data_IF_131659963975
#
_entry.id   IF_131659963975
#
_cell.length_a   1.000
_cell.length_b   1.000
_cell.length_c   1.000
_cell.angle_alpha   90.00
_cell.angle_beta   90.00
_cell.angle_gamma   90.00
#
_symmetry.space_group_name_H-M   'P 1'
#
loop_
_entity.id
_entity.type
_entity.pdbx_description
1 polymer ?
#
# COMPACT_ATOMS: atom_id res chain seq x y z
N UNK A 1 21.86 27.03 12.94
CA UNK A 1 21.47 28.00 12.01
C UNK A 1 20.48 27.30 10.41
N UNK A 2 18.93 27.11 10.76
CA UNK A 2 18.55 26.14 10.19
C UNK A 2 18.07 27.32 8.94
N UNK A 3 17.83 26.45 7.67
CA UNK A 3 17.11 27.75 6.69
C UNK A 3 15.81 27.13 6.93
N UNK A 4 14.79 28.16 7.09
CA UNK A 4 13.13 28.26 6.95
C UNK A 4 13.41 27.93 5.34
N UNK A 5 12.78 26.81 4.68
CA UNK A 5 12.44 27.22 3.23
C UNK A 5 10.92 27.18 3.39
N UNK A 6 10.21 28.52 3.09
CA UNK A 6 8.53 29.04 2.74
C UNK A 6 8.52 28.32 1.74
N UNK A 7 7.36 27.35 1.43
CA UNK A 7 6.61 26.61 0.35
C UNK A 7 5.32 27.57 0.10
N UNK A 8 5.03 28.46 -0.40
CA UNK A 8 4.17 29.04 -1.06
C UNK A 8 3.39 27.76 -2.04
N UNK A 9 2.26 28.07 -1.25
CA UNK A 9 1.14 26.48 -2.59
C UNK A 9 0.72 27.55 -3.62
N UNK A 10 0.85 28.35 -5.05
CA UNK A 10 -0.23 28.84 -5.78
C UNK A 10 -1.04 28.28 -6.01
N UNK A 11 -2.35 28.61 -5.88
CA UNK A 11 -3.75 28.13 -5.79
C UNK A 11 -4.80 28.06 -7.06
N UNK A 12 -3.76 28.85 -8.02
CA UNK A 12 -4.15 28.93 -9.81
C UNK A 12 -4.49 28.07 -10.33
N UNK A 13 -5.23 26.73 -10.40
CA UNK A 13 -5.40 26.19 -11.58
C UNK A 13 -7.08 25.37 -10.82
N UNK A 14 -8.18 26.35 -11.47
CA UNK A 14 -9.23 25.85 -11.19
C UNK A 14 -9.36 25.62 -12.42
N UNK A 15 -9.50 23.72 -12.40
CA UNK A 15 -9.90 22.94 -13.25
C UNK A 15 -11.71 23.33 -13.39
N UNK A 16 -12.27 23.94 -14.30
CA UNK A 16 -13.60 24.12 -14.56
C UNK A 16 -13.76 22.78 -15.55
N UNK A 17 -14.64 21.98 -15.12
CA UNK A 17 -15.33 20.81 -15.72
C UNK A 17 -16.97 21.20 -16.40
N UNK A 18 -17.06 20.73 -17.73
CA UNK A 18 -18.08 21.02 -18.37
C UNK A 18 -19.58 19.86 -17.61
N UNK A 19 -20.28 20.40 -17.33
CA UNK A 19 -21.24 19.39 -16.47
C UNK A 19 -22.24 18.71 -17.81
N UNK A 20 -21.89 17.55 -18.45
CA UNK A 20 -22.39 16.36 -19.10
C UNK A 20 -23.51 16.10 -18.20
N UNK A 21 -24.93 15.54 -19.14
CA UNK A 21 -26.21 15.34 -18.76
C UNK A 21 -25.86 14.09 -19.09
N UNK A 22 -26.53 12.85 -18.33
CA UNK A 22 -26.56 11.51 -18.32
C UNK A 22 -28.08 11.23 -18.28
N UNK A 23 -28.42 10.94 -19.12
CA UNK A 23 -29.60 10.00 -19.62
C UNK A 23 -29.22 8.82 -20.19
N UNK A 24 -30.16 7.82 -19.48
CA UNK A 24 -30.05 6.23 -19.63
C UNK A 24 -29.63 5.87 -21.29
N UNK A 25 -28.90 4.94 -21.54
CA UNK A 25 -28.98 3.78 -22.39
C UNK A 25 -27.90 2.69 -22.05
N UNK A 26 -28.03 0.97 -22.21
CA UNK A 26 -27.36 -0.07 -22.50
C UNK A 26 -26.33 -0.94 -21.00
N UNK A 27 -26.50 -1.92 -21.00
CA UNK A 27 -25.82 -3.00 -20.74
C UNK A 27 -24.75 -3.19 -21.53
N UNK A 28 -23.69 -2.74 -21.53
CA UNK A 28 -22.23 -3.68 -22.12
C UNK A 28 -21.44 -3.48 -20.82
N UNK A 29 -20.83 -4.71 -20.83
CA UNK A 29 -20.04 -5.55 -19.69
C UNK A 29 -19.39 -4.33 -18.87
N UNK A 30 -19.60 -4.85 -17.40
CA UNK A 30 -19.02 -4.19 -16.77
C UNK A 30 -17.89 -4.63 -16.38
N UNK A 31 -17.35 -5.33 -16.96
CA UNK A 31 -16.11 -6.22 -16.42
C UNK A 31 -14.99 -5.86 -17.44
N UNK A 32 -13.76 -5.61 -16.85
CA UNK A 32 -12.37 -5.88 -18.00
C UNK A 32 -12.18 -7.16 -17.97
N UNK A 33 -12.33 -8.30 -19.26
CA UNK A 33 -12.18 -9.07 -19.53
C UNK A 33 -12.82 -10.51 -18.56
N UNK A 34 -14.03 -9.98 -17.93
CA UNK A 34 -14.43 -10.89 -16.73
C UNK A 34 -13.74 -10.32 -15.62
N UNK A 35 -12.99 -9.67 -15.62
CA UNK A 35 -12.56 -9.13 -14.04
C UNK A 35 -13.58 -7.86 -13.65
N UNK A 36 -13.98 -8.55 -12.18
CA UNK A 36 -15.00 -7.37 -12.00
C UNK A 36 -14.02 -6.40 -10.89
N UNK A 37 -13.73 -4.96 -12.01
CA UNK A 37 -12.79 -4.27 -11.55
C UNK A 37 -13.65 -2.78 -10.99
N UNK A 38 -14.65 -2.98 -10.11
CA UNK A 38 -15.26 -1.95 -9.27
C UNK A 38 -15.55 -1.98 -7.77
N UNK A 39 -15.13 -1.39 -7.35
CA UNK A 39 -15.50 -1.27 -5.42
C UNK A 39 -16.84 -1.29 -5.93
N UNK A 40 -17.59 -1.89 -4.84
CA UNK A 40 -19.20 -1.60 -4.74
C UNK A 40 -19.58 -1.48 -3.15
N UNK A 41 -20.22 -1.13 -2.45
CA UNK A 41 -20.94 -0.88 -1.59
C UNK A 41 -22.15 -1.19 -1.60
N UNK A 42 -23.02 -1.91 -0.88
CA UNK A 42 -24.24 -2.46 -0.79
C UNK A 42 -24.91 -1.67 0.44
N UNK A 43 -25.77 -0.86 0.68
CA UNK A 43 -26.52 -0.38 1.89
C UNK A 43 -27.62 -1.40 1.90
N UNK A 44 -28.14 -1.00 3.58
CA UNK A 44 -28.91 -1.31 4.14
C UNK A 44 -30.78 -1.48 3.49
N UNK A 45 -31.15 -0.63 2.54
CA UNK A 45 -32.01 -0.13 1.82
C UNK A 45 -31.51 -1.02 0.65
N UNK A 46 -30.89 -1.77 0.18
CA UNK A 46 -30.13 -2.99 -0.94
C UNK A 46 -29.93 -2.28 -2.22
N UNK A 47 -29.62 -0.31 -1.96
CA UNK A 47 -28.76 0.25 -2.48
C UNK A 47 -27.56 0.03 -3.30
N UNK A 48 -26.74 0.30 -4.49
CA UNK A 48 -25.89 0.05 -4.77
C UNK A 48 -24.82 1.11 -5.42
N UNK A 49 -23.63 1.38 -4.34
CA UNK A 49 -22.95 2.67 -4.77
C UNK A 49 -21.44 2.04 -5.14
N UNK A 50 -21.19 2.45 -6.48
CA UNK A 50 -20.16 2.17 -7.44
C UNK A 50 -18.60 3.54 -7.47
N UNK A 51 -17.36 2.77 -7.36
CA UNK A 51 -16.40 3.50 -7.52
C UNK A 51 -16.10 3.52 -8.99
N UNK A 52 -15.21 4.14 -9.05
CA UNK A 52 -14.75 4.50 -10.37
C UNK A 52 -13.94 3.08 -11.04
N UNK A 53 -14.04 2.73 -12.49
CA UNK A 53 -13.92 2.00 -12.82
C UNK A 53 -12.29 1.75 -12.85
N UNK A 54 -11.55 0.53 -13.00
CA UNK A 54 -10.35 0.14 -13.06
C UNK A 54 -10.05 0.49 -14.77
N UNK A 55 -8.97 0.93 -15.12
CA UNK A 55 -8.55 1.17 -16.80
C UNK A 55 -8.06 -0.02 -17.16
N UNK A 56 -9.19 -0.66 -18.00
CA UNK A 56 -8.55 -1.85 -18.76
C UNK A 56 -7.55 -2.05 -19.57
N UNK A 57 -6.93 -1.00 -19.60
CA UNK A 57 -5.68 -1.11 -20.85
C UNK A 57 -4.33 -1.52 -19.79
N UNK A 58 -4.42 -1.23 -18.37
CA UNK A 58 -3.58 -2.03 -17.45
C UNK A 58 -3.83 -3.20 -16.73
N UNK A 59 -4.60 -3.76 -17.35
CA UNK A 59 -4.75 -5.40 -17.27
C UNK A 59 -3.26 -6.24 -17.50
N UNK A 60 -2.54 -5.72 -18.14
CA UNK A 60 -1.36 -6.49 -17.89
C UNK A 60 -0.47 -6.55 -16.56
N UNK A 61 -0.81 -5.38 -15.86
CA UNK A 61 -0.91 -5.28 -14.20
C UNK A 61 -1.26 -6.57 -13.53
N UNK A 62 -2.08 -6.92 -13.76
CA UNK A 62 -3.02 -8.19 -13.40
C UNK A 62 -2.44 -9.49 -13.72
N UNK A 63 -2.12 -9.46 -14.86
CA UNK A 63 -1.31 -10.42 -15.24
C UNK A 63 0.50 -10.72 -15.20
N UNK A 64 0.79 -9.95 -14.88
CA UNK A 64 2.45 -9.56 -14.32
C UNK A 64 2.02 -9.86 -12.57
N UNK A 65 1.63 -9.75 -11.87
CA UNK A 65 1.15 -9.70 -10.77
C UNK A 65 0.54 -11.52 -10.11
N UNK A 66 0.18 -11.73 -11.27
CA UNK A 66 -0.70 -12.90 -10.78
C UNK A 66 -2.36 -12.33 -9.68
N UNK A 67 -2.96 -11.42 -10.08
CA UNK A 67 -3.77 -10.68 -9.45
C UNK A 67 -5.18 -11.02 -10.09
N UNK A 68 -4.93 -11.39 -11.66
CA UNK A 68 -6.32 -11.44 -11.94
C UNK A 68 -7.35 -13.01 -11.35
N UNK A 69 -8.54 -12.52 -11.53
CA UNK A 69 -9.41 -13.58 -10.72
C UNK A 69 -9.10 -15.52 -11.04
N UNK A 70 -8.63 -15.45 -12.26
CA UNK A 70 -8.04 -16.79 -12.45
C UNK A 70 -6.84 -17.45 -11.94
N UNK A 71 -5.96 -16.57 -10.80
CA UNK A 71 -4.80 -16.76 -10.18
C UNK A 71 -5.46 -17.13 -8.53
N UNK A 72 -7.07 -17.51 -8.28
CA UNK A 72 -7.64 -17.25 -7.10
C UNK A 72 -6.49 -18.15 -6.43
N UNK A 73 -5.78 -18.25 -5.06
CA UNK A 73 -5.03 -18.70 -4.33
C UNK A 73 -5.92 -19.90 -3.54
N UNK A 74 -5.21 -21.13 -3.54
CA UNK A 74 -5.05 -22.21 -2.76
C UNK A 74 -4.15 -21.99 -1.08
N UNK A 75 -4.11 -22.33 0.19
CA UNK A 75 -3.06 -21.35 0.85
C UNK A 75 -2.23 -22.62 1.17
N UNK A 76 -0.93 -21.47 1.12
CA UNK A 76 0.59 -21.96 1.67
C UNK A 76 1.09 -20.81 2.27
N UNK A 77 1.92 -20.97 3.32
CA UNK A 77 2.71 -19.91 4.33
C UNK A 77 4.30 -19.67 4.26
N UNK A 78 5.35 -18.95 3.79
CA UNK A 78 6.76 -18.37 3.55
C UNK A 78 7.11 -16.81 4.17
N UNK A 79 7.98 -16.01 4.49
CA UNK A 79 8.06 -14.79 5.38
C UNK A 79 9.48 -13.80 4.58
N UNK A 80 9.30 -12.23 4.66
CA UNK A 80 10.39 -11.19 3.70
C UNK A 80 9.63 -9.86 4.41
N UNK A 81 10.77 -8.73 3.92
CA UNK A 81 10.75 -7.28 4.47
C UNK A 81 11.71 -6.28 3.62
N UNK A 82 11.66 -5.23 3.50
CA UNK A 82 12.04 -3.78 2.93
C UNK A 82 12.78 -2.17 3.68
N UNK A 83 13.25 -1.35 2.64
CA UNK A 83 14.59 -0.49 3.02
C UNK A 83 15.13 0.78 2.72
N UNK A 84 14.22 1.83 3.07
CA UNK A 84 14.47 3.10 1.94
C UNK A 84 15.60 4.27 2.50
N UNK A 85 16.04 4.05 3.99
CA UNK A 85 16.94 4.98 4.38
C UNK A 85 18.28 4.68 4.90
N UNK A 86 19.23 4.25 3.76
CA UNK A 86 20.50 3.45 3.95
C UNK A 86 21.20 3.61 5.05
N UNK A 87 21.32 4.16 6.25
CA UNK A 87 21.63 4.83 7.62
C UNK A 87 20.93 3.74 8.58
N UNK A 88 19.56 3.86 8.24
CA UNK A 88 18.30 3.29 9.16
C UNK A 88 18.35 2.09 8.36
N UNK A 89 18.57 1.80 7.05
CA UNK A 89 18.54 0.79 6.49
C UNK A 89 19.70 -0.52 7.29
N UNK A 90 20.75 0.22 7.68
CA UNK A 90 21.87 -0.50 8.02
C UNK A 90 21.31 -0.66 9.57
N UNK A 91 20.89 0.18 10.29
CA UNK A 91 20.03 0.35 11.89
C UNK A 91 19.23 -0.98 11.58
N UNK A 92 18.38 -1.53 10.65
CA UNK A 92 17.11 -2.16 10.44
C UNK A 92 17.91 -3.79 9.98
N UNK A 93 18.67 -3.66 9.46
CA UNK A 93 19.00 -4.86 8.83
C UNK A 93 20.02 -5.81 10.50
N UNK A 94 20.60 -4.30 11.05
CA UNK A 94 21.41 -4.83 12.12
C UNK A 94 20.05 -5.47 13.64
N UNK A 95 19.30 -4.43 13.77
CA UNK A 95 18.32 -4.79 14.42
C UNK A 95 17.75 -6.14 14.17
N UNK A 96 17.13 -6.45 12.95
CA UNK A 96 16.60 -7.69 12.41
C UNK A 96 17.39 -8.59 12.51
N UNK A 97 18.83 -8.69 12.46
CA UNK A 97 19.96 -10.16 12.67
C UNK A 97 19.75 -9.79 14.13
N UNK A 98 20.06 -9.17 14.98
CA UNK A 98 20.73 -8.87 16.30
C UNK A 98 19.21 -9.83 16.80
N UNK A 99 17.69 -8.99 16.58
CA UNK A 99 16.74 -10.43 17.01
C UNK A 99 16.15 -11.40 16.15
N UNK A 100 16.58 -11.51 15.29
CA UNK A 100 15.86 -13.00 14.71
C UNK A 100 17.15 -13.71 14.19
N UNK A 101 18.26 -13.48 13.78
CA UNK A 101 19.20 -14.03 13.91
C UNK A 101 19.62 -14.19 12.00
N UNK A 102 20.45 -15.18 11.34
CA UNK A 102 20.63 -15.34 10.17
C UNK A 102 19.78 -16.00 9.16
N UNK A 103 18.57 -16.80 10.00
CA UNK A 103 17.56 -17.13 9.40
C UNK A 103 16.44 -17.04 7.91
N UNK A 104 16.58 -15.43 8.53
CA UNK A 104 15.46 -15.05 7.80
C UNK A 104 16.20 -14.29 6.96
N UNK A 105 15.19 -14.39 5.47
CA UNK A 105 15.79 -13.62 4.36
C UNK A 105 15.47 -12.20 4.33
N UNK A 106 15.68 -11.26 4.04
CA UNK A 106 15.81 -9.80 3.90
C UNK A 106 15.92 -9.46 2.35
N UNK A 107 15.03 -9.07 1.98
CA UNK A 107 14.90 -7.89 0.53
C UNK A 107 14.33 -6.90 0.44
N UNK A 108 15.53 -6.31 -0.01
CA UNK A 108 16.14 -4.46 -0.02
C UNK A 108 15.51 -4.16 -1.12
N UNK A 109 14.84 -3.12 -1.43
CA UNK A 109 14.53 -2.62 -2.93
C UNK A 109 15.14 -0.93 -3.19
N UNK A 110 16.02 -0.97 -3.68
CA UNK A 110 16.50 0.15 -4.69
C UNK A 110 15.79 0.59 -5.26
N UNK A 111 15.75 2.22 -5.27
CA UNK A 111 15.17 3.18 -5.84
C UNK A 111 15.65 3.50 -6.68
N UNK A 112 17.57 3.79 -7.11
CA UNK A 112 18.33 3.85 -8.22
C UNK A 112 19.43 4.66 -7.18
N UNK A 113 19.77 4.73 -5.92
CA UNK A 113 20.76 5.25 -5.89
C UNK A 113 22.12 4.62 -4.88
N UNK A 114 21.17 3.72 -4.66
CA UNK A 114 22.17 2.71 -3.40
C UNK A 114 23.54 1.88 -4.45
N UNK A 115 22.61 1.24 -5.41
CA UNK A 115 24.00 0.36 -6.15
C UNK A 115 24.59 0.58 -6.75
N UNK A 116 24.88 2.21 -6.78
CA UNK A 116 26.08 3.49 -7.68
C UNK A 116 26.85 3.10 -6.72
N UNK A 117 27.10 3.04 -4.95
CA UNK A 117 27.93 3.21 -4.56
C UNK A 117 28.50 1.95 -4.20
N UNK A 118 29.89 1.88 -4.27
CA UNK A 118 29.97 -0.06 -4.51
C UNK A 118 30.72 -0.15 -2.95
N UNK A 119 30.43 0.62 -1.81
CA UNK A 119 31.16 0.54 -1.34
C UNK A 119 30.16 -0.42 0.24
N UNK A 120 28.88 0.51 -0.12
CA UNK A 120 27.43 0.08 0.56
C UNK A 120 27.29 -1.69 -0.13
N UNK A 121 27.41 -1.81 -1.37
CA UNK A 121 27.61 -2.94 -1.86
C UNK A 121 28.28 -3.81 -1.24
N UNK A 122 29.15 -3.82 -1.50
CA UNK A 122 30.11 -4.58 -0.67
C UNK A 122 29.83 -4.40 0.91
N UNK A 123 29.13 -4.00 1.57
CA UNK A 123 28.79 -3.95 3.15
C UNK A 123 27.50 -5.02 3.02
N UNK A 124 26.47 -4.76 2.19
CA UNK A 124 25.65 -5.59 2.24
C UNK A 124 25.72 -7.01 1.38
N UNK A 125 26.37 -7.12 0.53
CA UNK A 125 26.71 -8.77 0.04
C UNK A 125 27.53 -9.67 1.26
N UNK A 126 27.93 -8.72 2.40
CA UNK A 126 28.53 -9.56 3.63
C UNK A 126 27.47 -10.08 4.54
N UNK A 127 26.34 -9.31 4.80
CA UNK A 127 25.04 -9.66 5.10
C UNK A 127 24.21 -11.11 4.83
N UNK A 128 23.96 -12.03 5.52
CA UNK A 128 23.85 -13.38 5.88
C UNK A 128 22.34 -13.57 5.34
N UNK A 129 21.47 -13.85 4.06
CA UNK A 129 20.20 -14.08 3.48
C UNK A 129 19.98 -12.46 3.37
N UNK A 130 20.44 -12.11 2.48
CA UNK A 130 20.17 -10.21 2.33
C UNK A 130 19.90 -10.68 0.86
N UNK A 131 18.88 -10.51 0.19
CA UNK A 131 18.80 -9.97 -1.05
C UNK A 131 18.61 -8.68 -1.29
N UNK A 132 19.23 -8.20 -2.50
CA UNK A 132 19.48 -6.99 -3.23
C UNK A 132 18.25 -6.69 -4.79
N UNK A 133 17.36 -5.45 -4.31
CA UNK A 133 16.54 -6.00 -5.69
C UNK A 133 16.38 -4.25 -6.04
N UNK A 134 16.39 -4.34 -7.34
CA UNK A 134 16.25 -2.43 -7.95
C UNK A 134 14.63 -2.52 -8.26
N UNK A 135 14.10 -1.43 -7.59
CA UNK A 135 12.85 -1.04 -7.97
C UNK A 135 12.56 -0.77 -9.80
N UNK A 136 11.76 -1.05 -10.47
CA UNK A 136 11.65 -0.83 -12.01
C UNK A 136 10.51 0.42 -11.92
N UNK A 137 10.50 1.59 -12.15
CA UNK A 137 9.88 2.89 -12.47
C UNK A 137 9.13 2.49 -13.47
N UNK A 138 9.33 2.20 -14.39
CA UNK A 138 8.83 2.44 -15.82
C UNK A 138 7.28 1.44 -15.57
N UNK A 139 7.14 0.61 -14.76
CA UNK A 139 6.39 -0.39 -14.54
C UNK A 139 5.17 0.71 -14.09
N UNK A 140 5.55 1.73 -13.75
CA UNK A 140 4.54 3.24 -12.83
C UNK A 140 3.95 3.55 -14.26
N UNK A 141 2.62 3.22 -14.50
CA UNK A 141 2.37 3.97 -15.93
C UNK A 141 1.98 5.43 -15.84
N UNK A 142 1.35 6.35 -14.69
CA UNK A 142 0.78 7.44 -14.85
C UNK A 142 2.02 8.37 -14.03
N UNK A 143 2.05 8.97 -14.32
CA UNK A 143 3.72 10.18 -14.29
C UNK A 143 3.57 10.69 -12.73
N UNK A 144 2.16 11.17 -12.46
CA UNK A 144 2.09 11.09 -10.93
C UNK A 144 2.53 10.22 -10.27
N UNK A 145 2.65 9.16 -10.00
CA UNK A 145 3.06 7.97 -9.26
C UNK A 145 4.20 7.57 -9.06
N UNK A 146 5.32 7.91 -10.35
CA UNK A 146 6.34 7.72 -10.15
C UNK A 146 7.47 8.41 -9.53
N UNK A 147 7.09 9.09 -8.64
CA UNK A 147 7.85 10.19 -8.00
C UNK A 147 7.65 9.22 -6.42
N UNK A 148 9.29 9.03 -6.18
CA UNK A 148 9.00 8.44 -5.00
C UNK A 148 8.61 8.75 -3.76
N UNK A 149 8.26 9.90 -3.77
CA UNK A 149 7.71 9.85 -2.48
C UNK A 149 6.20 9.92 -2.41
N UNK A 150 5.92 9.91 -3.24
CA UNK A 150 3.84 9.22 -3.79
C UNK A 150 4.02 7.81 -2.58
N UNK A 151 5.11 6.62 -2.72
CA UNK A 151 4.81 5.84 -1.56
C UNK A 151 3.93 4.96 -2.63
N UNK A 152 3.20 5.01 -3.65
CA UNK A 152 2.46 3.81 -4.68
C UNK A 152 3.76 2.83 -5.05
N UNK A 153 4.61 2.75 -4.81
CA UNK A 153 5.53 2.18 -5.24
C UNK A 153 5.81 0.77 -4.13
N UNK A 154 5.23 1.22 -3.30
CA UNK A 154 4.97 0.15 -2.22
C UNK A 154 4.27 -1.13 -2.72
N UNK A 155 2.91 -0.99 -2.95
CA UNK A 155 2.18 -1.90 -3.36
C UNK A 155 2.48 -2.75 -4.70
N UNK A 156 3.44 -2.33 -5.49
CA UNK A 156 4.42 -2.78 -6.66
C UNK A 156 5.09 -3.83 -6.25
N UNK A 157 5.83 -3.37 -4.74
CA UNK A 157 6.64 -3.92 -4.20
C UNK A 157 6.12 -5.43 -3.38
N UNK A 158 5.19 -5.33 -2.40
CA UNK A 158 4.35 -6.33 -1.88
C UNK A 158 3.49 -7.07 -2.64
N UNK A 159 2.98 -6.67 -4.42
CA UNK A 159 2.60 -7.50 -5.32
C UNK A 159 3.96 -8.71 -5.40
N UNK A 160 4.84 -7.65 -5.94
CA UNK A 160 6.45 -8.82 -6.45
C UNK A 160 6.37 -9.52 -5.33
N UNK A 161 6.59 -9.41 -3.90
CA UNK A 161 7.19 -10.07 -3.28
C UNK A 161 6.11 -11.31 -2.86
N UNK A 162 4.78 -11.05 -2.83
CA UNK A 162 3.61 -12.14 -2.54
C UNK A 162 3.64 -12.99 -3.74
N UNK A 163 4.69 -12.48 -4.91
CA UNK A 163 4.07 -13.64 -5.88
C UNK A 163 5.31 -15.44 -5.66
N UNK A 164 6.78 -14.80 -4.92
CA UNK A 164 7.58 -15.72 -4.08
C UNK A 164 7.10 -16.14 -2.79
N UNK A 165 7.14 -15.74 -2.01
CA UNK A 165 6.53 -15.62 -0.33
C UNK A 165 5.52 -15.41 -0.24
N UNK A 166 5.01 -16.56 0.30
CA UNK A 166 3.36 -16.41 1.32
C UNK A 166 3.27 -16.06 2.15
N UNK A 167 3.93 -15.15 2.65
CA UNK A 167 4.18 -14.47 3.94
C UNK A 167 5.16 -13.18 4.16
N UNK A 168 4.86 -11.88 4.26
CA UNK A 168 5.81 -10.57 4.35
C UNK A 168 5.31 -9.82 4.94
N UNK A 169 6.47 -9.61 5.83
CA UNK A 169 6.65 -8.77 6.99
C UNK A 169 7.22 -7.20 6.71
N UNK A 170 6.32 -6.29 5.68
CA UNK A 170 6.90 -5.05 5.36
C UNK A 170 7.25 -4.44 6.78
N UNK A 171 8.38 -3.58 6.62
CA UNK A 171 8.83 -2.74 7.28
C UNK A 171 9.49 -1.41 6.72
N UNK A 172 9.18 -0.11 7.31
CA UNK A 172 9.58 1.04 6.64
C UNK A 172 11.04 0.63 7.50
N UNK A 173 12.48 1.44 7.15
CA UNK A 173 13.53 1.20 8.14
C UNK A 173 13.73 2.03 8.86
N UNK A 174 12.85 2.75 9.38
CA UNK A 174 12.32 3.69 10.67
C UNK A 174 11.72 2.57 11.60
N UNK A 175 11.43 1.63 11.35
CA UNK A 175 11.05 0.66 12.58
C UNK A 175 12.06 -0.01 13.58
N UNK A 176 12.08 -0.24 14.52
CA UNK A 176 12.66 -1.06 15.25
C UNK A 176 12.70 -2.30 16.06
N UNK A 177 12.78 -3.11 16.16
CA UNK A 177 12.58 -4.46 16.92
C UNK A 177 12.98 -4.56 18.41
N UNK A 178 12.24 -4.62 19.44
CA UNK A 178 12.83 -4.47 20.80
C UNK A 178 12.97 -6.36 20.78
N UNK A 179 11.90 -7.01 20.71
CA UNK A 179 11.72 -8.99 20.71
C UNK A 179 11.24 -9.12 19.61
N UNK A 180 11.70 -10.49 19.42
CA UNK A 180 10.75 -11.20 18.52
C UNK A 180 9.35 -12.05 18.65
N UNK A 181 8.77 -11.20 18.70
CA UNK A 181 7.08 -12.12 18.98
C UNK A 181 6.38 -11.97 18.04
N UNK A 182 6.84 -12.40 16.75
CA UNK A 182 5.85 -12.76 15.85
C UNK A 182 4.63 -13.61 15.73
N UNK A 183 5.44 -14.60 16.56
CA UNK A 183 3.96 -15.61 16.96
C UNK A 183 2.81 -15.11 17.63
N UNK A 184 2.46 -14.27 18.08
CA UNK A 184 1.10 -13.46 18.29
C UNK A 184 0.62 -13.13 17.05
N UNK A 185 1.24 -13.15 16.28
CA UNK A 185 1.02 -12.65 14.45
C UNK A 185 0.65 -13.93 13.43
N UNK A 186 1.27 -14.60 13.68
CA UNK A 186 1.45 -15.83 12.81
C UNK A 186 0.49 -16.87 13.22
N UNK A 187 0.44 -17.24 14.63
CA UNK A 187 -0.07 -18.56 14.88
C UNK A 187 -1.98 -18.00 15.06
N UNK A 188 -2.12 -16.80 14.98
CA UNK A 188 -3.88 -16.54 14.90
C UNK A 188 -4.06 -16.32 13.40
N UNK A 189 -3.44 -15.74 12.74
CA UNK A 189 -3.40 -16.05 11.00
C UNK A 189 -3.65 -17.36 10.39
N UNK A 190 -2.36 -18.09 10.94
CA UNK A 190 -2.32 -19.93 10.34
C UNK A 190 -4.00 -20.22 10.75
N UNK A 191 -4.32 -20.04 11.81
CA UNK A 191 -5.92 -20.91 12.70
C UNK A 191 -6.75 -19.95 11.77
N UNK A 192 -6.46 -19.07 11.00
CA UNK A 192 -8.25 -18.70 10.57
C UNK A 192 -8.52 -17.47 11.57
N UNK A 193 -8.07 -17.00 13.23
CA UNK A 193 -8.54 -16.40 14.04
C UNK A 193 -8.65 -15.06 13.82
N UNK A 194 -7.77 -14.32 13.23
CA UNK A 194 -6.99 -12.87 12.59
C UNK A 194 -7.17 -12.81 11.22
N UNK A 195 -7.39 -11.94 10.33
CA UNK A 195 -7.32 -11.59 8.61
C UNK A 195 -5.87 -11.72 8.35
N UNK A 196 -5.77 -11.73 7.36
CA UNK A 196 -4.45 -12.29 6.54
C UNK A 196 -3.59 -11.23 6.40
N UNK A 197 -4.16 -9.64 6.59
CA UNK A 197 -3.22 -8.30 6.92
C UNK A 197 -3.82 -7.85 8.22
N UNK A 198 -2.58 -7.69 8.55
CA UNK A 198 -1.85 -7.10 9.93
C UNK A 198 -1.80 -5.80 9.84
N UNK A 199 -2.12 -4.43 10.11
CA UNK A 199 -1.44 -3.47 10.66
C UNK A 199 -1.43 -2.92 11.83
N UNK A 200 -0.33 -3.47 12.59
CA UNK A 200 -0.22 -3.51 13.97
C UNK A 200 0.19 -1.87 14.48
N UNK A 201 0.37 -0.97 13.57
CA UNK A 201 0.74 0.71 14.07
C UNK A 201 -1.12 1.03 13.30
N UNK A 202 -1.40 2.64 14.05
CA UNK A 202 -2.33 3.54 13.54
C UNK A 202 -1.06 5.03 13.50
N UNK A 203 -2.09 5.84 12.30
CA UNK A 203 -1.45 7.29 12.48
C UNK A 203 -2.25 8.04 13.61
N UNK A 204 -1.64 9.65 13.94
CA UNK A 204 -2.25 10.06 14.61
C UNK A 204 -3.55 10.81 14.24
N UNK A 205 -3.20 10.79 12.77
CA UNK A 205 -4.24 11.37 11.66
C UNK A 205 -5.38 10.49 11.06
N UNK A 206 -6.24 10.67 10.72
CA UNK A 206 -7.34 10.00 9.85
C UNK A 206 -6.69 9.94 8.26
N UNK A 207 -7.89 9.08 7.33
CA UNK A 207 -7.26 8.94 5.70
C UNK A 207 -7.07 9.71 5.02
N UNK A 208 -8.06 10.89 5.44
CA UNK A 208 -8.35 12.23 4.53
C UNK A 208 -7.22 13.52 4.65
N UNK A 209 -6.11 13.24 5.46
CA UNK A 209 -5.34 14.06 5.15
C UNK A 209 -4.01 13.36 4.67
N UNK A 210 -3.92 12.65 4.32
CA UNK A 210 -2.58 11.63 3.89
C UNK A 210 -2.96 11.20 2.32
N UNK A 211 -4.12 11.49 1.88
CA UNK A 211 -4.81 10.27 0.54
C UNK A 211 -5.40 11.17 -0.44
N UNK A 212 -4.74 11.16 -1.28
CA UNK A 212 -4.85 12.21 -2.69
C UNK A 212 -6.29 12.08 -3.05
N UNK A 213 -7.31 13.14 -2.68
CA UNK A 213 -8.54 13.48 -3.75
C UNK A 213 -9.05 12.43 -4.22
N UNK A 214 -8.37 12.68 -5.36
CA UNK A 214 -8.86 11.85 -6.39
C UNK A 214 -8.84 9.97 -6.27
N UNK A 215 -8.17 9.72 -5.26
CA UNK A 215 -8.35 7.87 -4.99
C UNK A 215 -9.77 7.67 -4.38
N UNK A 216 -10.33 8.85 -3.84
CA UNK A 216 -11.82 8.76 -3.23
C UNK A 216 -12.94 8.38 -4.11
N UNK A 217 -12.33 9.02 -5.78
CA UNK A 217 -13.05 8.57 -6.89
C UNK A 217 -12.98 6.80 -7.03
N UNK A 218 -12.54 6.22 -6.75
CA UNK A 218 -12.14 4.73 -7.05
C UNK A 218 -13.14 3.65 -5.45
N UNK A 219 -13.09 4.38 -4.75
CA UNK A 219 -13.53 4.08 -3.05
C UNK A 219 -15.22 4.48 -2.95
N UNK A 220 -16.27 3.43 -3.02
CA UNK A 220 -17.74 3.66 -2.65
C UNK A 220 -17.69 3.81 -1.51
N UNK A 221 -16.98 5.41 -0.95
CA UNK A 221 -17.14 5.84 0.27
C UNK A 221 -18.67 6.67 0.67
N UNK A 222 -18.84 6.23 2.01
CA UNK A 222 -19.89 7.77 2.67
C UNK A 222 -19.70 8.90 2.76
N UNK A 223 -18.10 9.17 2.60
CA UNK A 223 -17.94 10.24 3.21
C UNK A 223 -17.65 11.36 2.06
N UNK A 224 -18.65 12.28 2.42
CA UNK A 224 -19.00 13.88 1.57
C UNK A 224 -17.36 14.92 2.32
N UNK A 225 -16.06 14.23 1.66
CA UNK A 225 -14.82 14.80 1.96
C UNK A 225 -14.81 15.86 1.19
N UNK A 226 -15.21 16.85 1.58
CA UNK A 226 -15.29 18.35 0.88
C UNK A 226 -13.49 18.55 0.36
N UNK A 227 -13.38 18.79 -0.56
CA UNK A 227 -12.14 19.65 -1.21
C UNK A 227 -11.62 20.59 0.26
N UNK A 228 -10.75 20.81 1.31
CA UNK A 228 -9.31 20.29 1.95
C UNK A 228 -10.41 20.90 3.27
N UNK A 229 -11.19 19.66 3.78
CA UNK A 229 -11.98 19.57 4.68
C UNK A 229 -11.06 17.89 5.61
N UNK A 230 -10.25 18.77 6.40
CA UNK A 230 -9.51 17.69 7.32
C UNK A 230 -10.28 17.35 8.44
N UNK A 231 -9.94 15.72 9.24
CA UNK A 231 -10.50 15.65 10.01
C UNK A 231 -9.63 15.00 10.64
N UNK A 232 -9.40 15.31 12.46
CA UNK A 232 -9.01 14.56 13.11
C UNK A 232 -9.53 13.32 13.92
N UNK A 233 -9.07 12.17 13.92
CA UNK A 233 -9.35 11.07 14.82
C UNK A 233 -9.70 11.23 16.30
N UNK A 234 -9.32 11.98 16.81
CA UNK A 234 -9.24 12.20 18.48
C UNK A 234 -9.64 13.64 18.69
N UNK A 235 -11.12 13.08 18.47
CA UNK A 235 -12.67 13.28 19.71
C UNK A 235 -12.34 14.52 20.30
N UNK A 236 -12.16 15.66 20.18
CA UNK A 236 -12.28 17.34 20.36
C UNK A 236 -12.93 17.86 19.21
N UNK A 237 -13.95 17.23 19.11
CA UNK A 237 -15.20 18.40 18.54
C UNK A 237 -16.44 17.38 18.10
N UNK A 238 -17.39 17.27 19.27
CA UNK A 238 -18.43 17.48 18.84
C UNK A 238 -19.16 18.24 17.88
N UNK A 239 -20.09 18.27 17.53
CA UNK A 239 -21.65 17.26 17.18
C UNK A 239 -21.76 17.34 15.63
N UNK A 240 -22.14 15.84 15.58
CA UNK A 240 -22.63 15.41 14.13
C UNK A 240 -22.47 15.43 12.95
N UNK A 241 -21.83 13.69 12.80
CA UNK A 241 -21.99 13.19 10.89
C UNK A 241 -20.93 13.68 10.44
N UNK A 242 -19.35 13.35 10.89
CA UNK A 242 -18.31 12.88 9.89
C UNK A 242 -17.14 12.54 10.68
N UNK A 243 -17.03 11.13 10.30
CA UNK A 243 -16.21 10.40 11.25
C UNK A 243 -14.94 9.82 9.89
N UNK A 244 -13.68 10.63 10.10
CA UNK A 244 -13.05 10.04 9.14
C UNK A 244 -12.69 8.86 9.46
N UNK A 245 -12.18 7.93 8.46
CA UNK A 245 -11.58 6.43 8.79
C UNK A 245 -10.62 6.36 9.30
N UNK A 246 -10.12 5.96 10.27
CA UNK A 246 -8.71 5.90 10.91
C UNK A 246 -7.68 5.60 9.81
N UNK A 247 -6.82 6.53 9.76
CA UNK A 247 -5.61 5.94 8.98
C UNK A 247 -4.61 4.50 9.65
N UNK A 248 -4.46 3.75 8.66
CA UNK A 248 -3.29 2.89 9.71
C UNK A 248 -2.07 2.85 9.14
N UNK A 249 -0.77 3.28 9.63
CA UNK A 249 0.63 3.23 8.91
C UNK A 249 1.02 1.87 7.76
N UNK A 250 1.69 2.01 7.33
CA UNK A 250 1.97 1.33 6.61
C UNK A 250 3.54 0.97 6.59
N UNK A 251 3.84 1.25 7.77
CA UNK A 251 5.29 1.58 8.00
C UNK A 251 5.67 0.28 8.39
N UNK A 252 4.50 -0.99 9.20
CA UNK A 252 4.86 -2.24 9.25
C UNK A 252 3.63 -2.67 9.09
N UNK A 253 3.86 -3.82 8.16
CA UNK A 253 2.33 -4.82 7.30
C UNK A 253 3.06 -5.83 8.01
N UNK A 254 1.77 -7.11 8.14
CA UNK A 254 2.44 -8.77 8.38
C UNK A 254 1.13 -8.98 7.24
N UNK A 255 1.53 -9.65 5.97
CA UNK A 255 0.45 -10.26 5.30
C UNK A 255 0.91 -11.59 4.36
N UNK A 256 -0.19 -12.35 4.90
CA UNK A 256 0.00 -13.89 4.68
C UNK A 256 -0.95 -13.47 2.64
N UNK A 257 -0.21 -14.27 2.23
CA UNK A 257 -0.74 -14.82 0.54
C UNK A 257 -2.26 -15.67 0.99
N UNK A 258 -2.84 -15.03 0.57
CA UNK A 258 -4.64 -15.06 0.50
C UNK A 258 -5.30 -14.76 -0.44
N UNK A 259 -6.42 -15.12 -0.59
CA UNK A 259 -7.31 -14.36 -1.85
C UNK A 259 -7.54 -13.28 -1.41
N UNK A 260 -7.86 -12.89 0.01
CA UNK A 260 -8.08 -11.71 0.56
C UNK A 260 -6.64 -10.38 0.31
N UNK A 261 -5.48 -10.83 0.45
CA UNK A 261 -4.49 -10.28 -0.05
C UNK A 261 -4.33 -9.89 -1.43
N UNK A 262 -4.58 -11.18 -2.55
CA UNK A 262 -4.31 -10.97 -4.15
C UNK A 262 -5.78 -9.81 -4.32
N UNK A 263 -6.69 -10.01 -3.98
CA UNK A 263 -8.18 -8.67 -3.67
C UNK A 263 -7.09 -7.41 -3.69
N UNK A 264 -6.97 -7.57 -2.49
CA UNK A 264 -6.48 -6.26 -1.74
C UNK A 264 -5.32 -5.55 -3.24
N UNK A 265 -4.64 -5.97 -3.43
CA UNK A 265 -3.47 -5.40 -4.18
C UNK A 265 -3.61 -5.36 -6.10
N UNK A 266 -5.12 -5.79 -6.19
CA UNK A 266 -5.28 -5.74 -7.43
C UNK A 266 -5.97 -4.52 -7.94
N UNK A 267 -5.85 -3.28 -7.01
CA UNK A 267 -6.26 -1.95 -6.87
C UNK A 267 -5.27 -1.03 -6.77
#
# INVERSE_FOLDING_TARGET
>A
MYKNYDFSYDNSALFSYPEQNIDALSSESEECFGEKMVYTLKMNDSRIIRGKKFNCSLTWLLERYKLSDKYAIKEKIEVSANDFYYPSLRTVIANVKKTFGCKQKIIAYDLGTITKNKEWMSELDSVCNFEWRIFDFSQMVEGRVRHPKSYAWKIFVWAHVLLEYDTVVWIDTSVVFYKNDFKRFFEPMENGKIGTVQNPSFASHGMNISTHPGMYEFLPMYTNFEPNKTYELTGIYKESTKTDPPQFETNFVIMHKSEQTRQMMKW
#
